data_IF_295667520542
#
_entry.id   IF_295667520542
#
_cell.length_a   1.000
_cell.length_b   1.000
_cell.length_c   1.000
_cell.angle_alpha   90.00
_cell.angle_beta   90.00
_cell.angle_gamma   90.00
#
_symmetry.space_group_name_H-M   'P 1'
#
loop_
_entity.id
_entity.type
_entity.pdbx_description
1 polymer ?
#
# COMPACT_ATOMS: atom_id res chain seq x y z
N UNK A 1 7.39 62.39 25.82
CA UNK A 1 8.76 61.59 26.36
C UNK A 1 7.65 60.63 26.42
N UNK A 2 7.86 59.90 25.83
CA UNK A 2 6.92 58.66 26.39
C UNK A 2 8.05 57.58 25.71
N UNK A 3 8.92 56.79 26.38
CA UNK A 3 9.71 55.39 26.23
C UNK A 3 9.06 54.28 25.39
N UNK A 4 9.20 53.83 24.38
CA UNK A 4 8.71 52.43 23.78
C UNK A 4 9.50 51.29 24.20
N UNK A 5 9.39 50.52 24.67
CA UNK A 5 10.07 49.36 25.25
C UNK A 5 9.40 48.69 23.68
N UNK A 6 10.76 48.31 22.87
CA UNK A 6 11.20 47.55 21.97
C UNK A 6 11.38 46.08 23.20
N UNK A 7 10.62 45.11 23.23
CA UNK A 7 11.19 44.12 23.12
C UNK A 7 12.10 43.01 22.01
N UNK A 8 13.01 43.00 22.76
CA UNK A 8 14.34 42.06 21.41
C UNK A 8 13.76 40.80 21.71
N UNK A 9 12.99 40.01 20.87
CA UNK A 9 12.83 38.71 20.64
C UNK A 9 14.21 38.08 19.89
N UNK A 10 15.49 37.46 20.73
CA UNK A 10 16.06 36.49 20.19
C UNK A 10 15.74 35.36 19.24
N UNK A 11 16.25 34.97 18.31
CA UNK A 11 15.67 33.36 17.34
C UNK A 11 16.54 32.54 17.93
N UNK A 12 15.79 31.64 18.73
CA UNK A 12 16.37 30.26 19.06
C UNK A 12 17.06 29.47 17.80
N UNK A 13 17.97 29.63 17.84
CA UNK A 13 18.57 28.13 16.59
C UNK A 13 18.13 27.39 17.47
N UNK A 14 17.85 26.34 16.85
CA UNK A 14 17.07 24.45 17.04
C UNK A 14 18.86 23.90 16.57
N UNK A 15 19.77 24.06 17.27
CA UNK A 15 21.17 23.00 17.46
C UNK A 15 20.36 21.56 16.68
N UNK A 16 20.19 21.53 15.48
CA UNK A 16 20.05 19.71 15.32
C UNK A 16 21.56 18.86 15.66
N UNK A 17 20.91 18.29 16.89
CA UNK A 17 22.24 17.72 17.49
C UNK A 17 22.31 16.29 16.79
N UNK A 18 23.32 15.30 15.97
CA UNK A 18 23.31 14.32 15.80
C UNK A 18 23.12 13.41 16.43
N UNK A 19 21.80 12.40 16.67
CA UNK A 19 21.85 11.52 17.12
C UNK A 19 23.24 9.99 16.83
N UNK A 20 23.91 10.11 17.83
CA UNK A 20 24.37 9.16 17.55
C UNK A 20 23.62 7.39 17.93
N UNK A 21 22.99 7.13 17.30
CA UNK A 21 22.63 5.65 17.56
C UNK A 21 23.73 4.64 18.05
N UNK A 22 23.92 4.37 19.38
CA UNK A 22 24.70 3.60 20.44
C UNK A 22 23.91 2.24 19.68
N UNK A 23 24.72 1.31 19.26
CA UNK A 23 24.02 -0.24 18.92
C UNK A 23 23.44 -0.59 19.88
N UNK A 24 22.46 -1.35 20.17
CA UNK A 24 22.27 -2.43 21.14
C UNK A 24 21.66 -3.80 20.62
N UNK A 25 22.29 -4.74 20.38
CA UNK A 25 21.94 -5.76 19.53
C UNK A 25 21.35 -6.51 20.73
N UNK A 26 19.70 -6.53 20.58
CA UNK A 26 18.95 -7.97 21.23
C UNK A 26 18.67 -8.63 20.69
N UNK A 27 19.56 -9.80 20.77
CA UNK A 27 19.67 -11.36 20.90
C UNK A 27 18.33 -11.68 20.83
N UNK A 28 16.97 -11.48 20.02
CA UNK A 28 15.73 -12.17 20.22
C UNK A 28 15.72 -13.41 19.26
N UNK A 29 16.14 -14.81 20.42
CA UNK A 29 15.96 -16.02 19.39
C UNK A 29 14.69 -16.49 19.26
N UNK A 30 13.58 -16.45 17.74
CA UNK A 30 12.92 -16.93 17.45
C UNK A 30 13.21 -18.30 17.18
N UNK A 31 12.25 -19.44 17.96
CA UNK A 31 12.56 -20.25 17.66
C UNK A 31 11.41 -20.94 16.27
N UNK A 32 12.35 -21.45 15.13
CA UNK A 32 11.80 -22.11 14.25
C UNK A 32 10.97 -23.13 14.50
N UNK A 33 9.47 -23.04 14.43
CA UNK A 33 8.87 -24.67 14.09
C UNK A 33 9.08 -25.04 12.78
N UNK A 34 9.74 -26.18 13.00
CA UNK A 34 9.97 -27.01 11.57
C UNK A 34 8.84 -28.00 11.16
N UNK A 35 7.60 -28.16 10.43
CA UNK A 35 7.15 -28.90 9.80
C UNK A 35 7.23 -28.71 8.53
N UNK A 36 8.16 -29.09 7.68
CA UNK A 36 8.89 -31.05 7.11
C UNK A 36 8.47 -31.08 6.14
N UNK A 37 8.45 -31.01 4.80
CA UNK A 37 8.68 -31.75 3.79
C UNK A 37 9.11 -31.53 2.32
N UNK A 38 10.58 -31.53 2.46
CA UNK A 38 11.38 -30.98 1.24
C UNK A 38 11.50 -33.09 0.47
N UNK A 39 11.31 -32.79 -0.70
CA UNK A 39 12.12 -33.75 -1.38
C UNK A 39 13.17 -33.30 -2.32
N UNK A 40 14.43 -33.97 -1.73
CA UNK A 40 15.91 -33.82 -2.49
C UNK A 40 15.29 -33.99 -3.68
N UNK A 41 15.73 -33.85 -4.82
CA UNK A 41 16.08 -34.30 -6.38
C UNK A 41 17.78 -33.45 -6.40
N UNK A 42 18.94 -34.55 -6.25
CA UNK A 42 20.01 -34.38 -6.56
C UNK A 42 20.24 -34.24 -8.43
N UNK A 43 20.42 -33.40 -8.85
CA UNK A 43 21.10 -33.29 -10.41
C UNK A 43 22.22 -32.30 -10.49
N UNK A 44 23.87 -32.52 -10.57
CA UNK A 44 24.00 -33.22 -11.09
C UNK A 44 24.94 -32.20 -12.23
N UNK A 45 25.81 -31.45 -11.68
CA UNK A 45 26.76 -30.68 -12.73
C UNK A 45 27.21 -31.53 -13.81
N UNK A 46 27.09 -31.11 -14.97
CA UNK A 46 27.81 -32.30 -16.14
C UNK A 46 27.29 -31.99 -17.39
N UNK A 47 28.48 -31.19 -18.12
CA UNK A 47 28.62 -31.45 -19.61
C UNK A 47 28.35 -30.59 -20.84
N UNK A 48 28.88 -29.71 -21.40
CA UNK A 48 29.19 -28.94 -22.98
C UNK A 48 29.00 -29.91 -23.81
N UNK A 49 28.32 -29.50 -24.32
CA UNK A 49 28.06 -30.31 -26.13
C UNK A 49 27.38 -29.87 -26.70
N UNK A 50 27.33 -29.02 -28.10
CA UNK A 50 27.40 -29.26 -29.23
C UNK A 50 25.70 -29.68 -30.04
N UNK A 51 25.61 -28.91 -31.04
CA UNK A 51 25.05 -28.97 -32.36
C UNK A 51 23.40 -28.76 -32.17
N UNK A 52 23.23 -27.77 -33.59
CA UNK A 52 22.01 -27.31 -34.18
C UNK A 52 21.43 -28.50 -34.81
N UNK A 53 19.93 -28.69 -35.17
CA UNK A 53 18.73 -29.75 -35.86
C UNK A 53 17.95 -29.69 -35.27
N UNK A 54 16.44 -30.00 -35.74
CA UNK A 54 15.91 -29.59 -36.70
C UNK A 54 14.74 -29.35 -36.85
N UNK A 55 13.91 -28.83 -37.67
CA UNK A 55 12.01 -28.30 -37.80
C UNK A 55 11.78 -29.98 -37.89
N UNK A 56 10.83 -30.13 -37.55
CA UNK A 56 9.66 -30.90 -38.02
C UNK A 56 8.49 -30.22 -38.11
N UNK A 57 7.85 -30.41 -39.31
CA UNK A 57 6.80 -30.13 -39.66
C UNK A 57 6.20 -31.61 -39.64
N UNK A 58 5.26 -31.30 -39.21
CA UNK A 58 3.88 -32.53 -39.00
C UNK A 58 3.05 -32.08 -39.50
N UNK A 59 2.01 -32.01 -40.78
CA UNK A 59 1.03 -31.96 -41.42
C UNK A 59 0.16 -33.35 -40.78
N UNK A 60 -0.89 -33.23 -41.04
CA UNK A 60 -2.13 -34.16 -41.30
C UNK A 60 -2.61 -34.84 -40.23
N UNK A 61 -3.65 -34.76 -39.80
CA UNK A 61 -4.80 -35.89 -40.06
C UNK A 61 -6.22 -35.16 -40.11
N UNK A 62 -6.60 -35.24 -40.71
CA UNK A 62 -8.77 -34.97 -41.47
C UNK A 62 -9.16 -36.30 -40.51
N UNK A 63 -10.07 -35.53 -39.52
CA UNK A 63 -11.33 -36.13 -38.48
C UNK A 63 -11.98 -35.63 -39.18
N UNK A 64 -12.80 -35.67 -40.38
CA UNK A 64 -14.48 -35.64 -40.95
C UNK A 64 -15.83 -36.36 -39.84
N UNK A 65 -16.29 -35.79 -39.05
CA UNK A 65 -17.23 -36.63 -38.51
C UNK A 65 -18.45 -35.50 -37.74
N UNK A 66 -19.45 -35.12 -38.85
CA UNK A 66 -20.54 -34.80 -38.61
C UNK A 66 -21.51 -35.38 -37.65
N UNK A 67 -21.97 -34.79 -36.84
CA UNK A 67 -23.50 -34.95 -35.60
C UNK A 67 -23.98 -32.78 -36.02
N UNK A 68 -25.31 -33.14 -35.78
CA UNK A 68 -26.25 -32.22 -35.97
C UNK A 68 -25.87 -31.18 -34.88
N UNK A 69 -26.50 -29.97 -35.12
CA UNK A 69 -26.54 -28.44 -34.61
C UNK A 69 -27.65 -28.86 -33.67
N UNK A 70 -27.58 -29.06 -32.18
CA UNK A 70 -28.24 -29.08 -31.04
C UNK A 70 -28.09 -27.59 -30.41
N UNK A 71 -28.78 -26.52 -30.48
CA UNK A 71 -28.70 -25.60 -29.78
C UNK A 71 -28.61 -25.50 -28.63
N UNK A 72 -27.03 -25.11 -27.97
CA UNK A 72 -26.97 -24.62 -26.40
C UNK A 72 -26.60 -23.55 -26.32
N UNK A 73 -27.24 -22.49 -26.62
CA UNK A 73 -26.78 -21.28 -26.34
C UNK A 73 -27.14 -21.09 -24.88
N UNK A 74 -25.97 -21.71 -24.19
CA UNK A 74 -25.89 -21.56 -22.64
C UNK A 74 -24.64 -20.86 -22.43
N UNK A 75 -24.84 -19.52 -22.03
CA UNK A 75 -23.45 -18.64 -20.89
C UNK A 75 -22.18 -19.03 -21.78
N UNK A 76 -21.79 -18.34 -22.96
CA UNK A 76 -20.77 -17.61 -23.31
C UNK A 76 -20.39 -16.46 -21.99
N UNK A 77 -20.09 -17.17 -20.77
CA UNK A 77 -19.69 -16.21 -19.79
C UNK A 77 -18.83 -15.06 -20.04
N UNK A 78 -18.92 -13.92 -20.83
CA UNK A 78 -18.48 -12.67 -20.92
C UNK A 78 -16.98 -12.85 -20.03
N UNK A 79 -16.01 -13.32 -20.53
CA UNK A 79 -14.57 -12.86 -20.13
C UNK A 79 -14.09 -11.59 -20.77
N UNK A 80 -15.15 -10.41 -19.84
CA UNK A 80 -15.26 -9.15 -20.09
C UNK A 80 -13.64 -8.90 -20.38
N UNK A 81 -13.46 -8.42 -21.62
CA UNK A 81 -11.92 -7.29 -21.74
C UNK A 81 -12.65 -5.96 -21.12
N UNK A 82 -13.02 -6.10 -19.97
CA UNK A 82 -12.71 -5.02 -19.20
C UNK A 82 -11.61 -4.79 -18.78
N UNK A 83 -11.12 -3.52 -18.88
CA UNK A 83 -9.91 -2.96 -18.82
C UNK A 83 -9.75 -3.19 -17.39
N UNK A 84 -8.17 -3.74 -16.83
CA UNK A 84 -7.90 -4.07 -15.33
C UNK A 84 -8.03 -2.85 -14.73
N UNK A 85 -8.76 -2.39 -14.30
CA UNK A 85 -9.81 -1.47 -13.18
C UNK A 85 -7.93 -1.33 -11.95
N UNK A 86 -7.61 -0.03 -11.80
CA UNK A 86 -6.76 0.27 -10.88
C UNK A 86 -7.36 0.11 -10.13
N UNK A 87 -6.10 -0.84 -9.05
CA UNK A 87 -6.33 -0.91 -7.50
C UNK A 87 -5.87 -0.01 -6.96
N UNK A 88 -6.04 -0.06 -5.70
CA UNK A 88 -5.71 0.91 -4.35
C UNK A 88 -4.46 1.57 -4.44
N UNK A 89 -3.62 0.82 -4.09
CA UNK A 89 -2.15 0.76 -4.89
C UNK A 89 -2.02 1.66 -6.04
N UNK A 90 -2.55 1.20 -7.35
CA UNK A 90 -2.41 1.91 -8.46
C UNK A 90 -3.01 3.35 -8.47
N UNK A 91 -3.95 3.29 -7.82
CA UNK A 91 -4.52 4.81 -7.69
C UNK A 91 -3.61 5.82 -6.91
N UNK A 92 -3.38 5.25 -5.69
CA UNK A 92 -1.81 5.73 -4.43
C UNK A 92 -0.65 6.33 -5.49
N UNK A 93 -0.18 5.76 -6.14
CA UNK A 93 1.27 5.90 -6.79
C UNK A 93 0.87 6.89 -8.00
N UNK A 94 -0.71 7.06 -8.45
CA UNK A 94 -1.20 7.73 -9.75
C UNK A 94 -1.12 9.12 -8.88
N UNK A 95 -1.78 9.35 -8.42
CA UNK A 95 -1.84 10.63 -7.56
C UNK A 95 -0.93 11.33 -6.66
N UNK A 96 0.13 10.23 -6.14
CA UNK A 96 0.94 10.52 -5.73
C UNK A 96 2.34 11.54 -6.12
N UNK A 97 1.99 10.69 -7.34
CA UNK A 97 3.44 11.18 -8.49
C UNK A 97 3.21 13.12 -9.08
N UNK A 98 1.91 13.40 -8.43
CA UNK A 98 1.31 15.04 -8.65
C UNK A 98 1.64 15.51 -8.37
N UNK A 99 2.45 14.84 -6.87
CA UNK A 99 3.12 15.88 -5.75
C UNK A 99 4.34 15.48 -5.51
N UNK A 100 5.34 16.82 -5.78
CA UNK A 100 6.96 15.96 -5.50
C UNK A 100 6.75 16.01 -4.06
N UNK A 101 7.51 14.57 -4.05
CA UNK A 101 7.88 14.19 -2.56
C UNK A 101 6.56 13.85 -1.62
N UNK A 102 5.45 13.91 -2.23
CA UNK A 102 4.15 13.26 -1.96
C UNK A 102 3.90 12.01 -1.18
N UNK A 103 3.47 12.09 -0.33
CA UNK A 103 3.09 10.86 0.43
C UNK A 103 1.69 10.56 0.51
N UNK A 104 1.03 9.76 -0.58
CA UNK A 104 -0.26 9.31 -0.23
C UNK A 104 -0.58 8.47 1.25
N UNK A 105 -1.33 8.81 1.85
CA UNK A 105 -1.75 8.52 3.06
C UNK A 105 -3.59 7.64 3.50
N UNK A 106 -4.58 8.51 2.72
CA UNK A 106 -5.76 8.06 3.25
C UNK A 106 -6.09 7.55 1.26
N UNK A 107 -6.34 6.66 1.49
CA UNK A 107 -7.00 5.81 0.07
C UNK A 107 -8.45 5.23 0.37
N UNK A 108 -9.38 6.02 -0.41
CA UNK A 108 -11.17 5.76 -0.01
C UNK A 108 -11.47 4.62 -1.77
N UNK A 109 -12.50 4.02 -2.15
CA UNK A 109 -13.33 3.96 -3.19
C UNK A 109 -14.49 3.87 -2.80
N UNK A 110 -14.99 5.71 -3.15
CA UNK A 110 -16.20 5.65 -3.24
C UNK A 110 -16.65 6.39 -4.86
N UNK A 111 -18.03 6.03 -5.14
CA UNK A 111 -18.72 6.86 -6.01
C UNK A 111 -18.15 6.68 -7.40
N UNK A 112 -17.91 5.44 -7.36
CA UNK A 112 -17.14 4.77 -8.84
C UNK A 112 -15.43 5.71 -8.89
N UNK A 113 -15.06 6.34 -7.65
CA UNK A 113 -13.75 6.88 -8.15
C UNK A 113 -12.91 6.55 -6.99
N UNK A 114 -11.54 6.75 -7.16
CA UNK A 114 -10.44 6.24 -5.72
C UNK A 114 -10.06 7.81 -5.68
N UNK A 115 -10.97 8.29 -4.22
CA UNK A 115 -10.23 9.35 -3.11
C UNK A 115 -8.86 9.50 -2.65
N UNK A 116 -7.65 9.71 -2.98
CA UNK A 116 -6.63 10.02 -2.51
C UNK A 116 -5.88 11.04 -1.84
N UNK A 117 -5.70 11.14 -0.48
CA UNK A 117 -5.28 12.28 0.11
C UNK A 117 -3.73 11.92 -0.37
N UNK A 118 -2.89 12.83 -0.21
CA UNK A 118 -1.41 13.50 -0.58
C UNK A 118 -0.43 14.32 -0.03
N UNK A 119 -0.06 14.22 1.16
CA UNK A 119 0.55 14.92 2.03
C UNK A 119 1.86 15.31 1.14
N UNK A 120 2.03 17.01 1.06
CA UNK A 120 3.83 17.52 0.84
C UNK A 120 4.33 18.03 2.29
N UNK A 121 5.29 17.08 3.15
CA UNK A 121 5.55 17.67 4.42
C UNK A 121 6.46 18.81 4.13
N UNK A 122 7.08 19.05 2.66
CA UNK A 122 8.04 19.76 2.89
C UNK A 122 7.23 21.30 2.44
N UNK A 123 5.95 21.61 1.67
CA UNK A 123 5.21 22.75 2.21
C UNK A 123 3.61 22.70 2.90
N UNK A 124 4.31 21.53 3.88
CA UNK A 124 2.96 21.45 4.83
C UNK A 124 1.67 21.88 4.51
N UNK A 125 1.24 20.80 3.12
CA UNK A 125 -0.34 20.78 2.61
C UNK A 125 -0.48 19.83 1.76
N UNK A 126 -1.65 19.23 2.09
CA UNK A 126 -2.54 17.98 1.52
C UNK A 126 -2.95 18.41 0.65
N UNK A 127 -3.00 17.33 -0.44
CA UNK A 127 -3.95 17.44 -1.83
C UNK A 127 -4.97 16.14 -1.71
N UNK A 128 -6.25 16.29 -2.12
CA UNK A 128 -7.19 15.27 -2.18
C UNK A 128 -7.36 15.47 -3.70
N UNK A 129 -6.81 13.89 -4.01
CA UNK A 129 -7.44 13.69 -5.50
C UNK A 129 -8.34 12.70 -5.97
N UNK A 130 -8.98 13.31 -7.12
CA UNK A 130 -9.58 11.46 -7.47
C UNK A 130 -8.69 10.97 -8.77
N UNK A 131 -9.12 9.91 -8.85
CA UNK A 131 -8.33 8.76 -9.96
C UNK A 131 -9.56 7.83 -10.54
N UNK A 132 -9.84 8.36 -11.82
CA UNK A 132 -11.04 7.48 -12.40
C UNK A 132 -10.08 5.91 -12.31
N UNK A 133 -10.92 5.03 -11.95
CA UNK A 133 -10.37 3.45 -11.97
C UNK A 133 -10.21 3.06 -13.49
N UNK A 134 -11.28 3.15 -14.32
CA UNK A 134 -10.80 2.54 -15.84
C UNK A 134 -9.61 3.52 -16.34
N UNK A 135 -9.55 4.62 -16.49
CA UNK A 135 -8.37 5.22 -17.48
C UNK A 135 -7.24 5.91 -16.66
N UNK A 136 -7.34 6.01 -15.21
CA UNK A 136 -5.87 6.57 -14.45
C UNK A 136 -6.08 7.64 -14.74
N UNK A 137 -7.18 8.71 -15.39
CA UNK A 137 -7.29 10.37 -15.34
C UNK A 137 -6.92 10.49 -13.83
N UNK A 138 -5.74 11.41 -13.77
CA UNK A 138 -6.20 12.04 -11.89
C UNK A 138 -6.52 13.64 -11.92
N UNK A 139 -7.12 13.79 -11.36
CA UNK A 139 -7.64 15.07 -11.09
C UNK A 139 -8.05 15.55 -9.47
N UNK A 140 -7.12 16.87 -9.55
CA UNK A 140 -7.68 17.48 -7.77
C UNK A 140 -8.71 18.08 -7.65
N UNK A 141 -9.32 17.27 -7.01
CA UNK A 141 -10.25 17.85 -5.72
C UNK A 141 -10.64 18.75 -4.93
N UNK A 142 -9.71 18.33 -3.70
CA UNK A 142 -9.50 20.08 -2.66
C UNK A 142 -8.14 19.66 -2.27
N UNK A 143 -7.59 21.20 -1.93
CA UNK A 143 -6.35 21.26 -1.37
C UNK A 143 -6.22 22.25 -0.04
N UNK A 144 -5.54 21.38 0.90
CA UNK A 144 -5.35 21.88 2.07
C UNK A 144 -4.03 22.29 2.88
N UNK A 145 -4.20 22.97 3.97
CA UNK A 145 -2.93 23.11 4.71
C UNK A 145 -3.04 21.57 5.66
N UNK A 146 -2.04 20.90 5.47
CA UNK A 146 -1.63 19.54 6.32
C UNK A 146 -1.66 19.84 7.70
N UNK A 147 -2.68 19.39 8.55
CA UNK A 147 -2.53 19.40 10.05
C UNK A 147 -1.16 18.14 10.51
N UNK A 148 -1.21 18.43 11.80
CA UNK A 148 -0.33 17.41 12.78
C UNK A 148 -0.26 15.80 12.92
N UNK A 149 -1.37 15.39 12.75
CA UNK A 149 -1.74 14.14 12.09
C UNK A 149 -1.40 13.89 10.63
N UNK A 150 -1.93 14.58 9.78
CA UNK A 150 -1.51 14.25 8.14
C UNK A 150 0.36 14.10 8.02
N UNK A 151 0.81 14.87 8.52
CA UNK A 151 2.47 15.14 8.73
C UNK A 151 3.26 13.65 9.18
N UNK A 152 2.40 13.35 9.85
CA UNK A 152 2.67 12.61 11.11
C UNK A 152 3.04 10.99 9.92
N UNK A 153 2.50 10.87 8.61
CA UNK A 153 2.95 9.41 8.21
C UNK A 153 4.01 9.48 7.52
N UNK A 154 4.98 10.90 7.70
CA UNK A 154 6.49 10.54 7.05
C UNK A 154 6.92 10.32 7.95
N UNK A 155 6.83 9.76 9.88
CA UNK A 155 7.71 9.19 10.37
C UNK A 155 7.29 7.54 10.85
N UNK A 156 6.00 7.36 9.80
CA UNK A 156 5.98 5.76 9.45
C UNK A 156 6.83 4.69 9.24
N UNK A 157 7.17 3.55 9.85
CA UNK A 157 7.91 2.70 9.16
C UNK A 157 7.75 1.67 8.37
N UNK A 158 6.18 1.48 8.12
CA UNK A 158 5.93 0.59 7.35
C UNK A 158 4.95 1.49 6.36
N UNK A 159 5.37 0.94 4.99
CA UNK A 159 5.19 2.03 3.97
C UNK A 159 3.62 1.67 3.34
N UNK A 160 2.89 2.65 2.50
CA UNK A 160 1.75 2.35 2.37
C UNK A 160 1.57 0.59 1.13
N UNK A 161 2.61 0.03 0.34
CA UNK A 161 2.65 -0.99 -0.34
C UNK A 161 3.07 -2.27 0.83
N UNK A 162 3.37 -1.93 1.71
CA UNK A 162 3.34 -2.87 2.59
C UNK A 162 2.42 -3.30 3.92
N UNK A 163 1.43 -1.80 4.22
CA UNK A 163 0.56 -2.01 4.63
C UNK A 163 -0.59 -2.58 3.88
N UNK A 164 -0.92 -2.24 2.34
CA UNK A 164 -1.89 -2.56 1.50
C UNK A 164 -1.52 -4.78 1.98
N UNK A 165 -0.44 -4.90 1.65
CA UNK A 165 -0.26 -6.23 1.53
C UNK A 165 -0.48 -7.13 2.65
N UNK A 166 -0.36 -6.36 3.99
CA UNK A 166 -0.43 -7.08 4.99
C UNK A 166 -2.16 -7.19 5.87
N UNK A 167 -2.71 -5.99 4.89
CA UNK A 167 -4.27 -6.22 4.79
C UNK A 167 -5.07 -7.12 4.18
N UNK A 168 -4.59 -7.20 3.19
CA UNK A 168 -5.14 -7.90 2.18
C UNK A 168 -5.19 -9.02 2.48
N UNK A 169 -3.93 -9.98 3.41
CA UNK A 169 -3.63 -10.97 3.31
C UNK A 169 -4.79 -11.44 4.37
N UNK A 170 -4.39 -10.52 5.72
CA UNK A 170 -5.51 -10.89 6.53
C UNK A 170 -7.51 -10.75 6.52
N UNK A 171 -7.29 -9.67 5.47
CA UNK A 171 -9.03 -9.54 4.91
C UNK A 171 -9.34 -10.79 4.22
N UNK A 172 -8.41 -11.63 3.64
CA UNK A 172 -8.39 -12.21 2.54
C UNK A 172 -9.09 -11.63 1.01
N UNK A 173 -8.94 -10.40 0.28
CA UNK A 173 -9.19 -9.91 -0.68
C UNK A 173 -8.99 -8.62 -0.90
N UNK A 174 -9.42 -7.75 -2.41
CA UNK A 174 -8.76 -6.64 -2.13
C UNK A 174 -9.25 -5.74 -1.29
N UNK A 175 -8.92 -4.10 -1.02
CA UNK A 175 -9.29 -3.33 -0.47
C UNK A 175 -9.94 -2.55 -1.11
N UNK A 176 -11.39 -1.61 -0.33
CA UNK A 176 -11.65 -0.55 -0.70
C UNK A 176 -11.16 0.38 -0.06
N UNK A 177 -10.69 0.54 0.79
CA UNK A 177 -9.96 1.84 1.89
C UNK A 177 -8.87 1.62 2.54
N UNK A 178 -8.09 2.56 3.12
CA UNK A 178 -7.12 2.46 3.58
C UNK A 178 -6.58 4.03 3.96
N UNK A 179 -6.18 4.24 5.58
CA UNK A 179 -6.94 5.15 5.74
C UNK A 179 -5.29 5.00 7.05
N UNK A 180 -4.65 6.32 7.40
CA UNK A 180 -3.76 6.29 8.32
C UNK A 180 -4.04 7.57 9.40
N UNK A 181 -4.61 7.05 10.90
CA UNK A 181 -4.56 7.67 11.64
C UNK A 181 -3.65 8.01 12.85
N UNK A 182 -3.42 9.17 13.23
CA UNK A 182 -2.30 9.36 14.00
C UNK A 182 -3.49 9.90 14.99
N UNK A 183 -3.98 8.48 16.19
CA UNK A 183 -4.41 8.63 17.45
C UNK A 183 -3.94 9.10 18.57
N UNK A 184 -4.02 10.21 19.05
CA UNK A 184 -3.92 10.95 20.52
C UNK A 184 -4.29 9.81 21.37
N UNK A 185 -3.90 9.14 21.74
CA UNK A 185 -4.61 8.05 23.25
C UNK A 185 -5.04 8.58 24.06
N UNK A 186 -6.28 8.82 24.09
CA UNK A 186 -7.37 9.47 24.66
C UNK A 186 -7.45 8.99 26.03
N UNK A 187 -6.66 8.97 26.82
CA UNK A 187 -6.53 8.39 28.66
C UNK A 187 -6.15 9.81 29.39
N UNK A 188 -6.43 10.95 29.41
CA UNK A 188 -6.61 12.03 30.31
C UNK A 188 -4.90 12.44 30.77
N UNK A 189 -3.69 11.33 30.10
CA UNK A 189 -2.20 11.65 30.20
C UNK A 189 -2.16 12.49 28.90
N UNK A 190 -1.76 13.91 28.93
CA UNK A 190 -1.02 14.71 27.89
C UNK A 190 0.57 13.63 27.64
N UNK A 191 0.50 12.60 27.44
CA UNK A 191 1.94 12.21 27.20
C UNK A 191 1.90 11.76 25.76
N UNK A 192 2.51 13.06 24.77
CA UNK A 192 2.88 12.80 23.76
C UNK A 192 3.38 11.40 23.03
N UNK A 193 4.30 10.89 23.95
CA UNK A 193 5.15 10.09 23.42
C UNK A 193 3.90 8.44 23.80
N UNK A 194 3.13 8.38 23.57
CA UNK A 194 1.88 7.13 23.57
C UNK A 194 1.01 7.28 22.45
N UNK A 195 1.29 8.49 21.57
CA UNK A 195 0.39 7.81 20.09
C UNK A 195 0.60 7.25 19.26
N UNK A 196 -0.39 6.33 18.98
CA UNK A 196 -0.53 4.94 18.33
C UNK A 196 -0.64 5.28 16.91
N UNK A 197 0.28 5.62 16.03
CA UNK A 197 -0.06 5.30 14.28
C UNK A 197 -0.52 4.55 14.11
N UNK A 198 -1.99 3.84 13.31
CA UNK A 198 -1.85 3.41 12.59
C UNK A 198 -2.43 2.82 11.23
N UNK A 199 -2.47 2.16 10.76
CA UNK A 199 -3.04 1.92 9.26
C UNK A 199 -4.79 1.40 10.02
N UNK A 200 -5.73 1.76 9.08
CA UNK A 200 -7.35 1.32 9.04
C UNK A 200 -7.63 0.67 8.01
N UNK A 201 -7.54 -0.34 7.41
CA UNK A 201 -8.16 -0.91 6.41
C UNK A 201 -9.21 -1.44 5.93
N UNK A 202 -10.08 -1.58 5.26
CA UNK A 202 -11.53 -2.45 4.67
C UNK A 202 -11.70 -2.82 3.91
N UNK A 203 -11.93 -3.86 3.49
CA UNK A 203 -12.41 -4.61 2.12
C UNK A 203 -13.55 -5.15 1.96
N UNK A 204 -14.03 -5.47 0.49
CA UNK A 204 -15.30 -5.81 0.35
C UNK A 204 -16.47 -6.31 0.92
N UNK A 205 -16.28 -7.02 2.24
CA UNK A 205 -17.48 -7.61 3.21
C UNK A 205 -17.24 -6.53 4.11
N UNK A 206 -16.97 -5.40 4.12
CA UNK A 206 -17.18 -4.31 5.69
C UNK A 206 -16.07 -4.80 6.71
N UNK A 207 -15.37 -5.98 6.12
CA UNK A 207 -14.37 -6.20 7.29
C UNK A 207 -12.93 -5.27 7.77
N UNK A 208 -12.87 -5.23 8.47
CA UNK A 208 -11.77 -3.81 9.07
C UNK A 208 -10.47 -4.80 10.03
N UNK A 209 -9.75 -4.35 9.45
CA UNK A 209 -8.54 -4.32 10.45
C UNK A 209 -7.54 -3.12 10.40
N UNK A 210 -7.09 -2.96 11.47
CA UNK A 210 -5.87 -1.69 11.92
C UNK A 210 -4.79 -2.68 12.57
N UNK A 211 -3.81 -1.55 11.44
CA UNK A 211 -1.76 -2.68 11.75
C UNK A 211 -1.31 -1.49 12.48
N UNK A 212 -0.30 -1.59 13.46
CA UNK A 212 0.35 0.07 14.10
C UNK A 212 1.25 -0.20 12.82
N UNK A 213 1.45 1.45 12.50
CA UNK A 213 2.20 1.79 11.36
C UNK A 213 3.97 1.39 12.12
N UNK A 214 4.29 1.28 12.67
CA UNK A 214 5.80 1.35 13.07
C UNK A 214 6.37 0.13 13.32
N UNK A 215 4.87 -0.70 13.25
CA UNK A 215 6.05 -2.52 13.07
C UNK A 215 5.01 -3.48 12.62
N UNK A 216 4.08 -2.94 12.14
CA UNK A 216 2.94 -3.97 11.22
C UNK A 216 2.06 -4.95 11.49
N UNK A 217 1.73 -5.00 13.01
CA UNK A 217 1.62 -5.87 14.27
C UNK A 217 -0.61 -5.46 13.90
N UNK A 218 -0.84 -6.59 13.69
CA UNK A 218 -2.25 -6.27 13.94
C UNK A 218 -2.67 -5.85 15.17
N UNK A 219 -3.68 -4.90 15.59
CA UNK A 219 -3.78 -4.31 16.42
C UNK A 219 -5.75 -4.50 16.88
N UNK A 220 -6.24 -4.12 15.31
CA UNK A 220 -7.92 -5.20 16.04
C UNK A 220 -8.40 -5.36 14.57
N UNK A 221 -9.62 -6.48 14.55
CA UNK A 221 -10.43 -6.82 13.90
C UNK A 221 -11.88 -6.95 14.04
N UNK A 222 -12.53 -6.15 13.01
CA UNK A 222 -13.78 -6.20 12.94
C UNK A 222 -14.45 -7.11 11.75
N UNK A 223 -15.47 -7.38 12.09
CA UNK A 223 -16.14 -8.31 11.14
C UNK A 223 -17.75 -8.35 11.37
#
# INVERSE_FOLDING_TARGET
MGHEERTDMTPTRFGRTPLLIAGGAALGAVALGAAGLAFAVVGDAGVAGNAPSQISLASDDSGSAAADPAADSGERGGGGSGGSTIDLLAAAELAAAEVPDGIAHDIEFDDGVWEVDVVSVADERDHEFHVNPESGEVTLADEGRADAEDLAVADVEIDLAAAVGAAEEEIGGPLHELQFEAAERDDDDDDPEDAVHHWQAEGQNDREVAFDAANGDVLATDD
#
